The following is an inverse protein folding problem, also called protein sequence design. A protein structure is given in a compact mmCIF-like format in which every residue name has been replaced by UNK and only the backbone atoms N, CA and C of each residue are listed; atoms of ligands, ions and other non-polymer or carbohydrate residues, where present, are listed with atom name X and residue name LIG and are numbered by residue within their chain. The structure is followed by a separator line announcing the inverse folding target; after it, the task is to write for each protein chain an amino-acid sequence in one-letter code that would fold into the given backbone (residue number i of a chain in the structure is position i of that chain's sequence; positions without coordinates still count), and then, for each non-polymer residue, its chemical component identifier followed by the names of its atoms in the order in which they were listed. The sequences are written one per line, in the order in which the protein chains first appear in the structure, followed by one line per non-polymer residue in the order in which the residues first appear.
data_IF_088060356459
#
_entry.id   IF_088060356459
#
_cell.length_a   1.000
_cell.length_b   1.000
_cell.length_c   1.000
_cell.angle_alpha   90.00
_cell.angle_beta   90.00
_cell.angle_gamma   90.00
#
_symmetry.space_group_name_H-M   'P 1'
#
loop_
_entity.id
_entity.type
_entity.pdbx_description
1 polymer ?
#
# COMPACT_ATOMS: atom_id res chain seq x y z
N UNK A 1 -46.46 43.12 36.38
CA UNK A 1 -46.96 41.82 35.36
C UNK A 1 -45.60 42.00 34.12
N UNK A 2 -45.32 40.77 34.26
CA UNK A 2 -43.61 40.26 33.32
C UNK A 2 -44.56 38.97 32.67
N UNK A 3 -44.75 38.74 31.21
CA UNK A 3 -45.09 37.34 30.53
C UNK A 3 -44.18 36.92 30.93
N UNK A 4 -43.26 35.37 30.94
CA UNK A 4 -42.61 34.78 30.59
C UNK A 4 -42.85 34.09 28.91
N UNK A 5 -41.54 34.53 28.18
CA UNK A 5 -41.55 34.24 26.75
C UNK A 5 -41.04 32.90 26.89
N UNK A 6 -41.81 31.69 26.40
CA UNK A 6 -41.30 30.77 25.96
C UNK A 6 -40.71 30.66 24.88
N UNK A 7 -38.98 30.21 25.00
CA UNK A 7 -37.95 29.64 23.87
C UNK A 7 -38.40 28.58 23.34
N UNK A 8 -39.66 27.79 22.74
CA UNK A 8 -39.31 27.10 22.30
C UNK A 8 -37.77 26.13 21.13
N UNK A 9 -36.68 25.67 22.08
CA UNK A 9 -35.95 24.84 21.66
C UNK A 9 -36.63 24.31 20.49
N UNK A 10 -36.34 24.31 19.71
CA UNK A 10 -36.39 23.29 18.24
C UNK A 10 -35.08 22.70 18.20
N UNK A 11 -35.32 21.05 18.98
CA UNK A 11 -34.02 20.20 18.79
C UNK A 11 -33.79 19.73 17.46
N UNK A 12 -33.14 20.63 16.49
CA UNK A 12 -33.11 19.82 15.21
C UNK A 12 -32.33 18.12 15.54
N UNK A 13 -32.98 17.66 15.72
CA UNK A 13 -32.51 15.67 15.91
C UNK A 13 -31.57 15.82 13.93
N UNK A 14 -30.07 16.05 13.97
CA UNK A 14 -28.86 15.56 12.94
C UNK A 14 -29.24 14.40 13.19
N UNK A 15 -30.08 14.38 12.11
CA UNK A 15 -29.89 13.13 11.11
C UNK A 15 -28.88 12.66 10.84
N UNK A 16 -27.70 11.83 11.47
CA UNK A 16 -26.36 11.31 10.85
C UNK A 16 -27.03 10.80 9.63
N UNK A 17 -26.23 11.49 8.89
CA UNK A 17 -26.64 10.77 6.93
C UNK A 17 -26.42 9.29 7.05
N UNK A 18 -27.61 8.72 6.42
CA UNK A 18 -27.82 7.36 6.17
C UNK A 18 -26.96 6.83 5.24
N UNK A 19 -25.44 6.72 5.61
CA UNK A 19 -24.06 6.17 4.39
C UNK A 19 -23.11 4.99 5.29
N UNK A 20 -22.74 4.60 4.40
CA UNK A 20 -21.89 3.61 4.53
C UNK A 20 -20.81 3.85 3.66
N UNK A 21 -19.41 3.48 4.61
CA UNK A 21 -18.21 3.76 3.67
C UNK A 21 -17.49 2.63 4.10
N UNK A 22 -16.84 2.21 3.17
CA UNK A 22 -15.81 0.29 2.75
C UNK A 22 -14.68 0.66 2.35
N UNK A 23 -13.36 0.60 3.17
CA UNK A 23 -12.40 0.70 2.43
C UNK A 23 -11.95 -0.46 1.77
N UNK A 24 -11.25 -1.05 0.53
CA UNK A 24 -11.44 -1.89 -0.68
C UNK A 24 -10.59 -2.78 -0.31
N UNK A 25 -9.15 -2.19 1.03
CA UNK A 25 -8.60 -2.86 1.62
C UNK A 25 -8.80 -3.76 2.48
N UNK A 26 -10.20 -3.56 3.42
CA UNK A 26 -10.48 -4.50 4.14
C UNK A 26 -11.67 -5.49 3.28
N UNK A 27 -11.29 -5.74 2.15
CA UNK A 27 -12.55 -6.90 1.86
C UNK A 27 -11.89 -8.21 2.12
N UNK A 28 -13.14 -8.93 2.52
CA UNK A 28 -12.66 -10.37 3.55
C UNK A 28 -12.37 -11.42 2.61
N UNK A 29 -12.33 -11.02 1.42
CA UNK A 29 -11.87 -12.02 0.25
C UNK A 29 -11.07 -10.95 -1.16
N UNK A 30 -10.07 -10.79 -1.16
CA UNK A 30 -9.15 -9.76 -1.68
C UNK A 30 -9.11 -10.19 -3.56
N UNK A 31 -9.96 -11.79 -3.64
CA UNK A 31 -9.43 -12.63 -4.49
C UNK A 31 -7.87 -12.61 -5.01
N UNK A 32 -7.69 -12.07 -6.33
CA UNK A 32 -5.98 -11.33 -7.17
C UNK A 32 -5.96 -10.11 -7.16
N UNK A 33 -6.57 -8.73 -6.21
CA UNK A 33 -5.99 -7.64 -5.76
C UNK A 33 -5.02 -7.86 -4.87
N UNK A 34 -3.99 -6.86 -5.22
CA UNK A 34 -2.73 -6.68 -4.27
C UNK A 34 -3.23 -5.18 -3.23
N UNK A 35 -3.02 -5.41 -2.04
CA UNK A 35 -2.96 -3.93 -1.43
C UNK A 35 -1.65 -3.53 -1.74
N UNK A 36 -1.93 -2.13 -1.55
CA UNK A 36 -0.51 -1.36 -2.51
C UNK A 36 -0.68 -0.36 -1.04
N UNK A 37 0.39 -0.09 -0.13
CA UNK A 37 0.66 0.70 1.01
C UNK A 37 1.63 1.68 0.60
N UNK A 38 2.32 1.83 -0.64
CA UNK A 38 3.35 2.74 -0.56
C UNK A 38 3.07 4.36 -1.14
N UNK A 39 1.91 4.63 -1.39
CA UNK A 39 1.50 5.72 -1.28
C UNK A 39 0.55 6.26 -0.14
N UNK A 40 0.46 5.78 0.89
CA UNK A 40 -0.82 5.87 2.06
C UNK A 40 -0.11 7.57 2.56
N UNK A 41 1.23 7.81 2.46
CA UNK A 41 1.22 9.70 2.61
C UNK A 41 0.90 10.35 1.77
N UNK A 42 0.52 10.14 0.54
CA UNK A 42 -0.18 11.08 -0.49
C UNK A 42 -1.36 10.88 -0.30
N UNK A 43 -1.72 9.92 -0.75
CA UNK A 43 -3.25 9.00 -1.00
C UNK A 43 -4.20 9.37 0.53
N UNK A 44 -3.47 9.39 1.85
CA UNK A 44 -4.59 8.79 2.99
C UNK A 44 -4.88 7.62 3.37
N UNK A 45 -4.13 6.97 2.58
CA UNK A 45 -5.02 5.39 3.08
C UNK A 45 -4.25 4.37 2.14
N UNK A 46 -3.90 3.09 2.59
CA UNK A 46 -3.75 1.71 0.73
C UNK A 46 -4.83 1.82 0.17
N UNK A 47 -4.85 0.97 -0.87
CA UNK A 47 -6.04 0.28 -1.64
C UNK A 47 -5.74 -0.41 -2.07
N UNK A 48 -7.10 -1.34 -3.00
CA UNK A 48 -6.44 -2.71 -3.41
C UNK A 48 -5.95 -1.98 -5.40
N UNK A 49 -5.43 -3.09 -5.78
CA UNK A 49 -4.72 -2.95 -7.10
C UNK A 49 -4.99 -4.33 -8.07
N UNK A 50 -5.43 -4.40 -9.17
CA UNK A 50 -5.88 -5.19 -10.18
C UNK A 50 -4.86 -5.91 -10.99
N UNK A 51 -3.92 -5.98 -10.45
CA UNK A 51 -2.20 -6.35 -11.13
C UNK A 51 -2.61 -7.81 -12.02
N UNK A 52 -2.77 -8.04 -13.15
CA UNK A 52 -3.34 -9.59 -13.95
C UNK A 52 -2.44 -9.22 -15.02
N UNK A 53 -1.72 -8.56 -15.73
CA UNK A 53 -1.00 -8.66 -16.92
C UNK A 53 -1.29 -8.73 -18.22
N UNK A 54 -2.32 -8.30 -18.21
CA UNK A 54 -3.21 -8.21 -19.15
C UNK A 54 -4.71 -9.00 -18.63
N UNK A 55 -4.47 -9.39 -17.67
CA UNK A 55 -5.91 -10.92 -17.85
C UNK A 55 -6.39 -10.36 -16.61
N UNK A 56 -7.71 -10.26 -16.48
CA UNK A 56 -8.62 -9.53 -15.51
C UNK A 56 -8.16 -10.56 -14.68
N UNK A 57 -7.77 -10.25 -13.07
CA UNK A 57 -7.99 -11.26 -12.10
C UNK A 57 -9.09 -11.46 -11.63
N UNK A 58 -9.24 -12.46 -10.40
CA UNK A 58 -10.52 -12.47 -9.47
C UNK A 58 -10.87 -11.36 -8.43
N UNK A 59 -12.27 -12.25 -8.76
CA UNK A 59 -12.69 -10.69 -8.27
C UNK A 59 -12.69 -10.53 -6.32
N UNK A 60 -12.23 -9.43 -6.11
CA UNK A 60 -12.15 -9.36 -4.49
C UNK A 60 -13.75 -8.95 -3.69
N UNK A 61 -14.05 -9.44 -3.18
CA UNK A 61 -15.51 -9.75 -2.22
C UNK A 61 -15.51 -9.51 -0.85
N UNK A 62 -16.66 -8.60 -0.14
CA UNK A 62 -17.09 -8.75 0.68
C UNK A 62 -18.10 -8.62 1.16
N UNK A 63 -19.12 -8.96 2.48
CA UNK A 63 -20.22 -8.84 2.94
C UNK A 63 -20.19 -7.32 3.80
N UNK A 64 -21.18 -6.57 3.68
CA UNK A 64 -21.63 -5.18 4.32
C UNK A 64 -22.87 -5.08 5.01
N UNK A 65 -23.03 -4.61 5.76
CA UNK A 65 -23.99 -3.86 6.50
C UNK A 65 -24.62 -2.73 6.40
N UNK A 66 -25.87 -2.14 5.52
CA UNK A 66 -25.87 -0.75 5.20
C UNK A 66 -26.95 -0.73 6.77
N UNK A 67 -26.78 0.57 6.84
CA UNK A 67 -27.70 1.20 8.07
C UNK A 67 -29.40 1.01 7.70
N UNK A 68 -29.89 0.93 6.38
CA UNK A 68 -31.26 0.54 6.20
C UNK A 68 -31.20 0.71 4.78
N UNK A 69 -32.32 -0.37 3.96
CA UNK A 69 -32.49 -0.85 2.88
C UNK A 69 -33.20 0.98 1.64
N UNK A 70 -33.19 0.83 0.57
CA UNK A 70 -33.65 2.30 -0.19
C UNK A 70 -32.59 2.29 -1.50
N UNK A 71 -32.91 3.13 -1.84
CA UNK A 71 -32.07 4.24 -2.60
C UNK A 71 -30.99 5.24 -2.24
N UNK A 72 -29.50 4.49 -2.59
CA UNK A 72 -28.08 5.07 -2.36
C UNK A 72 -27.49 5.37 -3.60
N UNK A 73 -26.80 6.47 -3.45
CA UNK A 73 -25.79 7.46 -4.25
C UNK A 73 -24.49 6.42 -4.03
N UNK A 74 -23.75 6.23 -5.24
CA UNK A 74 -22.45 5.09 -4.89
C UNK A 74 -21.72 6.12 -5.53
N UNK A 75 -20.09 6.63 -4.65
CA UNK A 75 -19.04 7.27 -5.33
C UNK A 75 -18.18 6.22 -4.66
N UNK A 76 -17.20 5.76 -5.61
CA UNK A 76 -15.89 4.98 -5.73
C UNK A 76 -14.62 5.81 -5.81
N UNK A 77 -13.66 5.58 -4.76
CA UNK A 77 -12.47 6.47 -4.70
C UNK A 77 -11.96 5.95 -5.80
N UNK A 78 -11.69 6.69 -7.08
CA UNK A 78 -10.24 5.71 -7.97
C UNK A 78 -9.55 6.87 -8.48
N UNK A 79 -8.54 6.35 -9.78
CA UNK A 79 -8.44 7.33 -10.71
C UNK A 79 -7.99 6.78 -11.99
N UNK A 80 -8.11 7.35 -13.35
CA UNK A 80 -7.23 7.04 -13.85
C UNK A 80 -5.78 6.65 -14.24
N UNK A 81 -5.03 6.14 -13.87
CA UNK A 81 -3.49 6.16 -13.72
C UNK A 81 -2.72 6.20 -14.68
N UNK A 82 -3.02 6.76 -15.70
CA UNK A 82 -2.52 7.25 -17.23
C UNK A 82 -3.26 8.57 -17.05
N UNK A 83 -4.25 8.98 -17.05
CA UNK A 83 -4.55 10.59 -17.54
C UNK A 83 -3.63 11.61 -17.28
N UNK A 84 -2.27 11.47 -16.05
CA UNK A 84 -1.36 12.54 -15.78
C UNK A 84 -1.00 12.32 -16.72
N UNK A 85 -0.63 11.45 -18.09
CA UNK A 85 0.23 11.17 -19.00
C UNK A 85 -0.52 11.79 -20.50
N UNK A 86 -1.81 11.82 -20.56
CA UNK A 86 -2.36 12.35 -21.91
C UNK A 86 -2.83 11.12 -22.74
N UNK A 87 -2.74 9.88 -21.81
CA UNK A 87 -2.13 8.77 -22.65
C UNK A 87 -3.67 8.31 -22.59
N UNK A 88 -3.93 7.70 -23.92
CA UNK A 88 -5.40 6.68 -24.00
C UNK A 88 -5.31 5.51 -23.61
N UNK A 89 -6.91 5.47 -23.22
CA UNK A 89 -7.26 3.88 -22.85
C UNK A 89 -7.83 3.69 -21.84
N UNK A 90 -7.77 4.15 -20.51
CA UNK A 90 -7.87 4.00 -19.53
C UNK A 90 -7.92 2.55 -18.85
N UNK A 91 -6.42 2.25 -18.72
CA UNK A 91 -6.57 0.81 -18.44
C UNK A 91 -6.44 -0.03 -17.24
N UNK A 92 -6.87 0.65 -15.84
CA UNK A 92 -6.83 0.67 -14.65
C UNK A 92 -8.79 0.22 -15.08
N UNK A 93 -9.69 -0.06 -15.76
CA UNK A 93 -10.62 -0.51 -15.48
C UNK A 93 -11.48 -1.21 -15.20
N UNK A 94 -12.39 -1.36 -14.09
CA UNK A 94 -13.08 -1.72 -13.09
C UNK A 94 -14.17 -1.56 -13.18
N UNK A 95 -15.41 -2.73 -12.21
CA UNK A 95 -17.02 -2.62 -11.78
C UNK A 95 -17.20 -3.05 -10.57
N UNK A 96 -18.03 -2.36 -10.35
CA UNK A 96 -18.76 -2.78 -9.09
C UNK A 96 -20.10 -3.45 -9.12
N UNK A 97 -20.10 -4.79 -7.80
CA UNK A 97 -21.23 -5.48 -8.11
C UNK A 97 -21.61 -5.34 -6.96
N UNK A 98 -22.93 -4.99 -6.66
CA UNK A 98 -23.62 -4.63 -5.04
C UNK A 98 -24.81 -5.83 -5.28
N UNK A 99 -25.02 -6.95 -4.52
CA UNK A 99 -25.78 -7.91 -4.20
C UNK A 99 -25.90 -8.47 -5.33
N UNK A 100 -24.93 -9.03 -5.92
CA UNK A 100 -24.87 -9.28 -7.51
C UNK A 100 -25.11 -9.03 -8.59
N UNK A 101 -25.65 -7.63 -8.93
CA UNK A 101 -26.09 -6.88 -9.31
C UNK A 101 -25.05 -5.90 -9.87
N UNK A 102 -24.11 -6.10 -11.18
CA UNK A 102 -23.22 -5.01 -11.72
C UNK A 102 -23.77 -3.50 -11.56
N UNK A 103 -23.08 -2.68 -11.52
CA UNK A 103 -23.32 -1.11 -11.56
C UNK A 103 -23.37 -0.72 -12.77
N UNK A 104 -24.10 -0.02 -13.68
CA UNK A 104 -23.79 0.43 -15.20
C UNK A 104 -22.24 1.18 -15.54
N UNK A 105 -21.58 2.36 -14.41
CA UNK A 105 -20.67 2.74 -14.51
C UNK A 105 -19.77 1.69 -14.45
N UNK A 106 -18.76 2.01 -15.51
CA UNK A 106 -17.16 1.59 -15.05
C UNK A 106 -16.18 2.62 -14.81
N UNK A 107 -15.67 1.97 -13.96
CA UNK A 107 -14.75 2.73 -12.51
C UNK A 107 -12.90 3.01 -13.74
N UNK A 108 -12.53 3.98 -13.08
CA UNK A 108 -10.77 3.76 -12.96
C UNK A 108 -10.52 4.70 -14.80
N UNK A 109 -11.58 5.18 -14.61
CA UNK A 109 -11.71 5.58 -16.32
C UNK A 109 -11.79 7.55 -16.23
N UNK A 110 -11.38 7.90 -14.96
CA UNK A 110 -11.91 9.67 -14.59
C UNK A 110 -10.48 9.77 -13.99
N UNK A 111 -9.97 11.02 -13.79
CA UNK A 111 -9.08 12.10 -13.22
C UNK A 111 -7.85 11.27 -12.81
N UNK A 112 -6.91 12.65 -12.88
CA UNK A 112 -5.36 11.95 -13.30
C UNK A 112 -4.79 11.84 -11.71
N UNK A 113 -5.76 12.03 -10.84
CA UNK A 113 -5.44 12.28 -9.26
C UNK A 113 -6.67 11.33 -8.66
N UNK A 114 -6.26 10.98 -7.33
CA UNK A 114 -7.41 10.09 -6.44
C UNK A 114 -8.50 11.14 -6.50
N UNK A 115 -10.00 10.35 -6.81
CA UNK A 115 -10.82 11.14 -6.82
C UNK A 115 -12.55 10.49 -6.44
N UNK A 116 -13.22 10.97 -6.24
CA UNK A 116 -14.59 10.22 -5.76
C UNK A 116 -15.03 10.15 -7.47
N UNK A 117 -15.08 8.97 -7.84
CA UNK A 117 -16.11 8.93 -9.18
C UNK A 117 -17.80 8.42 -8.98
N UNK A 118 -18.40 8.77 -9.45
CA UNK A 118 -19.63 8.61 -9.46
C UNK A 118 -20.16 7.48 -10.23
N UNK A 119 -20.82 6.52 -9.09
CA UNK A 119 -21.74 5.00 -9.72
C UNK A 119 -22.77 5.37 -9.90
N UNK A 120 -23.62 6.95 -9.57
CA UNK A 120 -25.05 7.39 -9.66
C UNK A 120 -26.13 6.35 -8.65
N UNK A 121 -27.34 6.36 -8.91
CA UNK A 121 -28.04 5.66 -8.02
C UNK A 121 -28.15 3.70 -8.05
N UNK A 122 -27.78 3.40 -6.63
CA UNK A 122 -28.30 1.82 -6.36
C UNK A 122 -29.46 1.70 -5.14
N UNK A 123 -30.12 0.53 -6.03
CA UNK A 123 -30.99 0.28 -4.80
C UNK A 123 -31.18 -1.24 -4.27
N UNK A 124 -30.44 -0.90 -2.75
CA UNK A 124 -30.41 -1.35 -1.31
C UNK A 124 -31.65 -2.26 -1.18
N UNK A 125 -31.54 -3.72 -1.65
CA UNK A 125 -33.01 -4.35 -1.00
C UNK A 125 -32.99 -5.04 0.22
N UNK A 126 -31.62 -5.27 0.71
CA UNK A 126 -31.39 -6.38 1.90
C UNK A 126 -30.12 -5.51 2.15
N UNK A 127 -30.08 -5.22 3.67
CA UNK A 127 -29.10 -4.56 4.59
C UNK A 127 -27.62 -5.34 4.39
N UNK A 128 -28.04 -6.65 4.40
CA UNK A 128 -26.64 -7.41 4.30
C UNK A 128 -26.83 -7.76 2.93
N UNK A 129 -25.24 -7.10 2.18
CA UNK A 129 -25.38 -7.10 1.39
C UNK A 129 -24.11 -7.23 0.86
N UNK A 130 -23.61 -8.31 -0.41
CA UNK A 130 -22.28 -8.70 -0.81
C UNK A 130 -22.30 -7.55 -1.91
N UNK A 131 -20.68 -6.75 -1.94
CA UNK A 131 -20.18 -5.76 -2.62
C UNK A 131 -18.83 -6.93 -3.16
N UNK A 132 -18.87 -6.95 -4.84
CA UNK A 132 -17.30 -7.55 -5.42
C UNK A 132 -16.74 -6.37 -6.45
N UNK A 133 -15.41 -6.13 -6.35
CA UNK A 133 -14.72 -5.51 -7.49
C UNK A 133 -14.57 -6.37 -8.44
N UNK A 134 -14.70 -6.19 -9.46
CA UNK A 134 -14.41 -6.93 -10.55
C UNK A 134 -13.69 -6.18 -11.92
N UNK A 135 -11.97 -6.73 -11.99
CA UNK A 135 -11.26 -6.43 -12.73
C UNK A 135 -11.47 -6.83 -14.16
N UNK A 136 -11.89 -5.43 -15.64
CA UNK A 136 -12.14 -5.40 -16.37
C UNK A 136 -10.98 -5.79 -17.67
N UNK A 137 -9.83 -5.64 -16.91
CA UNK A 137 -8.83 -5.38 -18.00
C UNK A 137 -7.31 -6.27 -17.75
N UNK A 138 -7.10 -6.68 -16.14
CA UNK A 138 -5.51 -7.04 -15.95
C UNK A 138 -4.64 -5.93 -15.82
N UNK A 139 -4.80 -4.25 -15.68
CA UNK A 139 -4.05 -3.29 -16.16
C UNK A 139 -4.22 -2.36 -14.79
N UNK A 140 -3.92 -2.71 -13.62
CA UNK A 140 -3.83 -2.16 -12.50
C UNK A 140 -4.84 -1.25 -12.59
N UNK A 141 -6.14 -1.74 -12.13
CA UNK A 141 -7.11 -1.39 -11.81
C UNK A 141 -7.17 -0.79 -10.50
N UNK A 142 -7.42 0.60 -9.43
CA UNK A 142 -7.06 0.58 -8.18
C UNK A 142 -8.51 1.42 -7.64
N UNK A 143 -9.12 0.73 -7.07
CA UNK A 143 -10.46 0.93 -5.76
C UNK A 143 -9.37 1.24 -4.64
N UNK A 144 -10.11 2.51 -3.77
CA UNK A 144 -9.45 2.69 -2.73
C UNK A 144 -10.59 2.81 -1.31
N UNK A 145 -11.45 3.24 -1.89
CA UNK A 145 -13.17 3.16 -1.00
C UNK A 145 -14.32 3.11 -1.78
N UNK A 146 -15.36 2.35 -1.59
CA UNK A 146 -16.73 2.71 -1.53
C UNK A 146 -17.64 3.31 -0.68
N UNK A 147 -18.46 4.95 -1.36
CA UNK A 147 -19.23 5.37 -0.67
C UNK A 147 -20.92 5.17 -0.81
N UNK A 148 -21.74 4.77 -0.16
CA UNK A 148 -22.98 5.03 -0.27
C UNK A 148 -23.32 6.20 0.97
N UNK A 149 -24.70 7.08 0.17
CA UNK A 149 -25.45 7.97 1.11
C UNK A 149 -26.42 7.84 0.45
N UNK A 150 -27.73 8.28 1.13
CA UNK A 150 -28.57 8.99 1.16
C UNK A 150 -28.70 10.35 0.15
N UNK A 151 -27.79 10.56 0.74
CA UNK A 151 -28.07 12.44 0.29
C UNK A 151 -27.08 12.62 -0.67
N UNK A 152 -27.78 13.31 -1.94
CA UNK A 152 -27.00 13.22 -3.16
C UNK A 152 -25.47 14.29 -3.13
N UNK A 153 -26.25 15.07 -1.81
CA UNK A 153 -25.25 16.01 -2.02
C UNK A 153 -23.97 15.97 -0.69
N UNK A 154 -24.02 14.91 -0.19
CA UNK A 154 -22.99 14.05 0.77
C UNK A 154 -21.46 13.43 -0.23
N UNK A 155 -21.03 14.50 -0.68
CA UNK A 155 -20.03 13.75 -1.20
C UNK A 155 -18.65 14.10 -0.49
N UNK A 156 -17.62 12.89 -0.25
CA UNK A 156 -16.00 12.89 0.68
C UNK A 156 -15.48 13.75 0.28
N UNK A 157 -14.48 14.49 1.56
CA UNK A 157 -13.69 15.27 0.82
C UNK A 157 -12.12 13.99 0.04
N UNK A 158 -11.64 14.75 -0.58
CA UNK A 158 -10.79 13.79 -1.77
C UNK A 158 -9.46 13.79 -1.21
N UNK A 159 -8.53 14.87 -0.46
CA UNK A 159 -7.77 14.74 -0.12
C UNK A 159 -7.00 15.13 1.57
N UNK A 160 -5.78 15.43 1.85
CA UNK A 160 -5.37 16.07 3.54
C UNK A 160 -6.27 16.10 4.53
N UNK A 161 -6.14 16.72 5.55
CA UNK A 161 -6.67 16.84 6.62
C UNK A 161 -8.26 16.52 6.73
N UNK A 162 -8.97 16.78 5.68
CA UNK A 162 -10.18 16.80 5.79
C UNK A 162 -11.10 15.29 5.22
N UNK A 163 -10.15 14.74 4.36
CA UNK A 163 -10.64 12.95 4.08
C UNK A 163 -9.86 12.31 5.34
N UNK A 164 -8.95 12.97 5.96
CA UNK A 164 -8.32 11.96 7.42
C UNK A 164 -9.76 11.89 8.16
N UNK A 165 -9.87 12.92 8.76
CA UNK A 165 -10.98 13.63 9.61
C UNK A 165 -12.36 12.53 9.15
N UNK A 166 -13.13 12.45 7.73
CA UNK A 166 -13.77 11.64 7.50
C UNK A 166 -13.27 10.46 7.46
N UNK A 167 -12.69 9.83 7.50
CA UNK A 167 -12.35 8.52 7.50
C UNK A 167 -12.41 7.56 9.04
N UNK A 168 -12.06 8.76 9.79
CA UNK A 168 -11.35 8.13 10.86
C UNK A 168 -12.76 8.78 11.97
N UNK A 169 -13.77 9.14 11.78
CA UNK A 169 -15.34 9.40 11.83
C UNK A 169 -16.02 7.82 10.94
N UNK A 170 -15.90 7.75 9.75
CA UNK A 170 -16.49 6.70 9.47
C UNK A 170 -16.34 5.54 9.52
N UNK A 171 -14.90 5.07 10.03
CA UNK A 171 -14.45 4.14 10.47
C UNK A 171 -14.58 3.70 12.15
N UNK A 172 -15.20 5.28 12.79
CA UNK A 172 -15.47 5.02 13.78
C UNK A 172 -14.15 4.62 15.17
N UNK A 173 -12.95 5.38 14.51
CA UNK A 173 -12.14 5.26 15.18
C UNK A 173 -11.36 6.44 15.76
N UNK A 174 -10.94 6.60 16.85
CA UNK A 174 -11.05 7.22 17.80
C UNK A 174 -9.76 8.81 18.05
N UNK A 175 -10.36 9.97 18.02
CA UNK A 175 -9.58 11.03 17.80
C UNK A 175 -7.91 11.08 18.21
N UNK A 176 -7.75 10.19 19.28
CA UNK A 176 -6.29 10.55 19.72
C UNK A 176 -6.05 8.62 19.65
N UNK A 177 -5.18 7.82 18.80
CA UNK A 177 -4.65 6.75 18.47
C UNK A 177 -4.17 5.85 19.75
N UNK A 178 -4.61 4.65 20.48
CA UNK A 178 -4.21 4.34 21.18
C UNK A 178 -2.87 3.85 21.74
N UNK A 179 -2.53 4.28 22.48
CA UNK A 179 -0.84 4.49 22.52
C UNK A 179 -0.18 2.83 22.98
N UNK A 180 0.77 2.46 22.54
CA UNK A 180 1.58 1.24 23.20
C UNK A 180 3.08 1.88 23.35
N UNK A 181 3.45 1.39 24.61
CA UNK A 181 4.66 2.01 25.29
C UNK A 181 5.27 0.62 25.78
N UNK A 182 6.62 1.22 26.20
CA UNK A 182 7.75 0.70 27.44
C UNK A 182 8.25 0.27 25.97
N UNK A 183 8.86 0.67 25.29
CA UNK A 183 9.64 0.33 24.39
C UNK A 183 10.97 1.19 24.37
N UNK A 184 12.29 0.32 24.94
CA UNK A 184 13.43 1.09 24.40
C UNK A 184 13.59 1.49 23.11
N UNK A 185 13.49 0.78 21.90
CA UNK A 185 13.53 1.08 20.55
C UNK A 185 12.79 0.75 19.55
N UNK A 186 12.09 1.72 19.17
CA UNK A 186 11.06 1.30 18.03
C UNK A 186 12.00 1.46 17.09
N UNK A 187 12.01 0.47 16.08
CA UNK A 187 12.17 0.28 14.35
C UNK A 187 11.07 0.47 13.53
N UNK A 188 11.29 1.65 12.58
CA UNK A 188 10.68 1.93 11.38
C UNK A 188 10.89 1.36 10.47
N UNK A 189 10.44 0.09 9.13
CA UNK A 189 11.00 -0.42 8.40
C UNK A 189 11.76 -1.93 8.80
N UNK A 190 11.11 -2.88 8.34
CA UNK A 190 11.18 -4.31 7.87
C UNK A 190 12.14 -4.78 7.50
N UNK A 191 12.62 -4.13 6.03
CA UNK A 191 14.16 -4.57 5.73
C UNK A 191 15.00 -5.18 6.40
N UNK A 192 16.00 -5.71 5.46
CA UNK A 192 17.42 -5.95 6.34
C UNK A 192 18.33 -4.95 7.13
N UNK A 193 18.20 -4.05 7.12
CA UNK A 193 18.72 -2.63 7.73
C UNK A 193 17.93 -2.82 9.21
N UNK A 194 15.97 -2.82 9.34
CA UNK A 194 15.38 -2.67 10.29
C UNK A 194 15.48 -4.00 11.02
N UNK A 195 15.41 -5.15 10.67
CA UNK A 195 15.19 -6.52 10.96
C UNK A 195 16.62 -6.64 11.57
N UNK A 196 17.80 -6.16 10.78
CA UNK A 196 19.39 -6.33 11.59
C UNK A 196 19.20 -5.58 13.00
N UNK A 197 18.91 -4.69 13.02
CA UNK A 197 19.06 -3.83 14.11
C UNK A 197 17.82 -3.83 15.18
N UNK A 198 16.45 -4.55 14.58
CA UNK A 198 15.46 -4.89 15.99
C UNK A 198 16.00 -6.48 16.85
N UNK A 199 16.72 -7.00 16.04
CA UNK A 199 17.32 -8.32 16.09
C UNK A 199 18.72 -8.27 17.55
N UNK A 200 19.54 -7.25 17.09
CA UNK A 200 20.86 -6.93 17.46
C UNK A 200 20.33 -6.06 18.89
N UNK A 201 19.88 -5.50 18.89
CA UNK A 201 18.84 -4.33 20.06
C UNK A 201 18.24 -5.70 20.79
N UNK A 202 17.06 -6.08 20.44
CA UNK A 202 16.53 -7.57 21.54
C UNK A 202 17.72 -8.42 22.22
N UNK A 203 18.94 -8.96 21.57
CA UNK A 203 19.75 -9.56 21.80
C UNK A 203 21.09 -8.78 23.29
N UNK A 204 20.68 -7.34 22.84
CA UNK A 204 21.56 -6.72 23.93
C UNK A 204 20.57 -6.47 25.22
N UNK A 205 19.44 -6.81 25.37
CA UNK A 205 18.29 -6.75 25.92
C UNK A 205 17.62 -5.36 25.82
N UNK A 206 17.06 -5.12 25.06
CA UNK A 206 16.21 -3.70 25.04
C UNK A 206 14.71 -4.16 24.62
N UNK A 207 13.81 -3.55 24.86
CA UNK A 207 12.19 -4.07 24.45
C UNK A 207 12.35 -3.55 23.18
N UNK A 208 11.97 -4.07 22.01
CA UNK A 208 11.99 -3.28 20.39
C UNK A 208 10.64 -3.68 19.88
N UNK A 209 9.98 -2.25 19.42
CA UNK A 209 8.63 -2.68 18.45
C UNK A 209 9.43 -2.32 16.94
N UNK A 210 9.05 -3.45 16.02
CA UNK A 210 9.35 -3.51 14.68
C UNK A 210 8.42 -3.43 13.90
N UNK A 211 8.19 -1.84 13.48
CA UNK A 211 7.00 -1.75 12.50
C UNK A 211 7.11 -1.88 11.02
N UNK A 212 6.74 -2.83 10.35
CA UNK A 212 6.81 -2.94 9.09
C UNK A 212 4.87 -2.06 8.36
N UNK A 213 5.15 -1.86 7.05
CA UNK A 213 4.00 -1.71 6.63
C UNK A 213 3.21 -2.92 5.48
N UNK A 214 4.08 -3.58 5.41
CA UNK A 214 3.54 -4.90 4.51
C UNK A 214 3.31 -5.81 5.73
N UNK A 215 2.59 -7.32 4.71
CA UNK A 215 2.92 -8.19 5.71
C UNK A 215 3.64 -9.51 5.48
N UNK A 216 5.11 -8.98 4.51
CA UNK A 216 6.36 -9.77 4.86
C UNK A 216 7.75 -9.16 4.99
N UNK A 217 8.02 -9.54 5.94
CA UNK A 217 9.58 -8.67 6.01
C UNK A 217 10.56 -8.61 4.77
N UNK A 218 11.48 -8.13 4.57
CA UNK A 218 12.64 -8.20 3.84
C UNK A 218 12.98 -7.19 2.96
N UNK A 219 12.17 -6.01 3.08
CA UNK A 219 12.03 -4.49 2.11
C UNK A 219 12.06 -5.36 0.93
N UNK A 220 12.84 -4.91 -0.30
CA UNK A 220 13.07 -5.20 -1.11
C UNK A 220 13.19 -6.71 -1.83
N UNK A 221 13.97 -7.38 -0.66
CA UNK A 221 14.63 -8.94 -0.78
C UNK A 221 13.39 -9.60 0.21
N UNK A 222 11.74 -9.23 0.11
CA UNK A 222 10.87 -9.95 0.22
C UNK A 222 10.66 -10.74 -1.41
N UNK A 223 9.71 -11.79 -1.39
CA UNK A 223 8.96 -12.50 -2.40
C UNK A 223 7.77 -11.56 -3.56
N UNK A 224 7.51 -10.89 -2.55
CA UNK A 224 7.28 -9.15 -3.36
C UNK A 224 7.61 -8.38 -4.46
N UNK A 225 9.01 -8.15 -4.15
CA UNK A 225 10.09 -7.31 -4.69
C UNK A 225 11.26 -8.14 -5.71
N UNK A 226 11.97 -9.57 -4.72
CA UNK A 226 12.78 -10.14 -5.36
C UNK A 226 13.93 -9.79 -5.68
N UNK A 227 14.20 -8.35 -4.91
CA UNK A 227 15.69 -8.07 -5.13
C UNK A 227 16.56 -8.80 -4.05
N UNK A 228 17.39 -10.11 -4.51
CA UNK A 228 18.32 -10.84 -3.33
C UNK A 228 19.25 -10.29 -2.03
N UNK A 229 19.18 -10.89 -1.31
CA UNK A 229 20.58 -11.04 -0.19
C UNK A 229 21.72 -10.73 -1.59
N UNK A 230 22.88 -9.64 -1.53
CA UNK A 230 23.70 -9.28 -1.81
C UNK A 230 24.60 -8.82 -1.55
N UNK A 231 25.93 -8.93 -1.04
CA UNK A 231 26.86 -7.97 -0.18
C UNK A 231 28.26 -8.70 -0.28
N UNK A 232 29.64 -7.75 0.33
CA UNK A 232 30.40 -7.86 0.33
C UNK A 232 30.58 -8.21 1.69
N UNK A 233 30.41 -9.42 2.45
CA UNK A 233 30.38 -9.80 3.91
C UNK A 233 31.38 -10.56 4.50
N UNK A 234 31.48 -10.12 6.10
CA UNK A 234 32.16 -11.59 6.34
C UNK A 234 33.81 -11.04 5.99
N UNK A 235 34.48 -10.03 5.05
CA UNK A 235 35.66 -10.04 4.34
C UNK A 235 36.58 -9.36 5.11
N UNK A 236 37.54 -10.04 4.66
CA UNK A 236 39.03 -8.89 5.46
C UNK A 236 39.34 -8.74 6.83
N UNK A 237 39.20 -7.16 7.30
CA UNK A 237 39.00 -6.95 8.49
C UNK A 237 37.60 -6.76 9.46
N UNK A 238 36.71 -7.51 8.92
CA UNK A 238 35.40 -7.38 9.24
C UNK A 238 34.50 -8.94 9.14
N UNK A 239 35.38 -9.85 9.59
CA UNK A 239 34.51 -11.01 9.46
C UNK A 239 33.72 -10.95 10.36
N UNK A 240 33.08 -10.29 10.97
CA UNK A 240 31.64 -10.47 11.66
C UNK A 240 30.56 -9.52 11.09
N UNK A 241 30.68 -9.03 10.25
CA UNK A 241 30.00 -8.10 9.31
C UNK A 241 29.00 -8.75 8.27
N UNK A 242 27.89 -8.99 8.57
CA UNK A 242 26.49 -9.89 8.34
C UNK A 242 26.28 -11.19 9.09
N UNK A 243 26.71 -11.26 10.01
CA UNK A 243 26.32 -12.31 10.62
C UNK A 243 24.89 -12.38 11.26
N UNK A 244 24.24 -11.73 11.39
CA UNK A 244 22.54 -11.50 11.87
C UNK A 244 22.01 -11.41 10.73
N UNK A 245 22.33 -10.77 9.19
CA UNK A 245 21.81 -11.00 8.25
C UNK A 245 21.57 -12.52 7.39
N UNK A 246 23.08 -12.81 7.78
CA UNK A 246 22.83 -14.61 7.20
C UNK A 246 22.24 -15.41 7.99
N UNK A 247 21.24 -14.62 8.69
CA UNK A 247 20.71 -15.74 9.72
C UNK A 247 19.18 -15.87 8.93
N UNK A 248 18.39 -14.83 8.16
CA UNK A 248 17.52 -14.63 7.57
C UNK A 248 17.74 -14.62 6.11
N UNK A 249 18.54 -14.36 5.58
CA UNK A 249 19.18 -13.92 3.85
C UNK A 249 18.54 -15.26 3.35
N UNK A 250 18.23 -14.65 1.95
CA UNK A 250 17.77 -15.90 0.62
C UNK A 250 19.07 -15.89 0.59
N UNK A 251 19.42 -16.71 -0.24
CA UNK A 251 20.88 -17.12 -1.18
C UNK A 251 20.45 -17.44 -3.05
N UNK A 252 19.29 -16.60 -3.11
CA UNK A 252 19.07 -16.83 -4.16
C UNK A 252 19.87 -16.27 -5.59
N UNK A 253 20.66 -16.81 -6.40
CA UNK A 253 21.41 -16.85 -7.96
C UNK A 253 20.94 -15.99 -8.73
N UNK A 254 19.54 -15.34 -8.45
CA UNK A 254 19.09 -14.04 -9.61
C UNK A 254 18.63 -13.06 -9.00
N UNK A 255 18.26 -11.91 -9.09
CA UNK A 255 17.36 -10.63 -9.08
C UNK A 255 16.72 -10.10 -10.62
N UNK A 256 15.80 -10.04 -10.39
CA UNK A 256 14.75 -10.18 -9.63
C UNK A 256 15.20 -12.19 -9.41
N UNK A 257 14.76 -12.87 -8.57
CA UNK A 257 14.82 -14.38 -8.53
C UNK A 257 13.65 -15.45 -8.02
N UNK A 258 13.25 -16.54 -7.96
CA UNK A 258 12.38 -16.89 -8.22
C UNK A 258 11.21 -16.95 -6.29
N UNK A 259 10.68 -16.42 -6.60
CA UNK A 259 9.68 -15.89 -5.39
C UNK A 259 9.78 -17.18 -4.05
N UNK A 260 10.23 -18.20 -4.43
CA UNK A 260 10.29 -19.37 -3.15
C UNK A 260 11.52 -19.38 -2.39
N UNK A 261 13.03 -18.64 -3.45
CA UNK A 261 14.12 -18.34 -2.81
C UNK A 261 13.92 -17.00 -1.83
N UNK A 262 12.97 -16.14 -1.73
CA UNK A 262 13.14 -14.71 -0.34
C UNK A 262 12.73 -15.50 0.64
N UNK A 263 12.89 -16.37 1.29
CA UNK A 263 12.67 -17.28 2.50
C UNK A 263 11.75 -16.23 3.52
N UNK A 264 10.59 -15.96 2.57
CA UNK A 264 10.17 -14.70 4.06
C UNK A 264 9.65 -15.43 5.33
N UNK A 265 9.10 -16.59 5.23
CA UNK A 265 9.23 -17.49 6.59
C UNK A 265 9.94 -17.59 7.22
N UNK A 266 10.88 -17.24 6.93
CA UNK A 266 12.39 -17.81 7.71
C UNK A 266 12.57 -16.25 8.29
N UNK A 267 12.62 -14.91 7.42
CA UNK A 267 12.35 -13.67 7.78
C UNK A 267 11.66 -13.33 9.46
N UNK A 268 10.53 -13.99 9.33
CA UNK A 268 9.32 -13.92 10.11
C UNK A 268 9.81 -14.49 11.24
N UNK A 269 9.87 -16.03 11.33
CA UNK A 269 10.86 -17.10 12.34
C UNK A 269 11.60 -16.35 12.88
N UNK A 270 12.62 -16.00 12.49
CA UNK A 270 13.88 -15.53 13.16
C UNK A 270 13.71 -14.17 13.85
N UNK A 271 12.54 -13.42 13.49
CA UNK A 271 12.36 -12.22 14.09
C UNK A 271 11.17 -12.27 15.21
N UNK A 272 10.29 -13.33 15.13
CA UNK A 272 9.78 -14.25 16.16
C UNK A 272 10.13 -14.76 17.25
N UNK A 273 11.58 -15.12 17.04
CA UNK A 273 12.21 -16.28 18.28
C UNK A 273 12.77 -15.45 19.20
N UNK A 274 13.17 -14.04 18.90
CA UNK A 274 13.37 -12.82 19.78
C UNK A 274 12.42 -12.56 21.11
N UNK A 275 12.25 -13.16 22.08
CA UNK A 275 11.47 -12.68 23.34
C UNK A 275 11.33 -10.91 23.27
N UNK A 276 12.40 -10.37 22.88
CA UNK A 276 12.11 -8.52 23.25
C UNK A 276 11.59 -7.93 22.26
N UNK A 277 11.44 -8.33 21.10
CA UNK A 277 10.62 -7.74 19.81
C UNK A 277 9.26 -7.95 19.90
N UNK A 278 8.30 -6.76 19.62
CA UNK A 278 7.22 -6.75 19.19
C UNK A 278 6.87 -6.11 17.85
N UNK A 279 6.47 -7.66 17.11
CA UNK A 279 6.50 -7.38 15.75
C UNK A 279 5.07 -6.71 15.25
N UNK A 280 5.12 -5.64 14.69
CA UNK A 280 3.71 -5.20 13.96
C UNK A 280 3.65 -4.89 12.23
N UNK A 281 3.59 -5.81 11.80
CA UNK A 281 3.26 -5.89 10.46
C UNK A 281 1.93 -5.43 9.64
N UNK A 282 0.95 -5.36 8.53
CA UNK A 282 0.55 -4.19 8.28
C UNK A 282 0.29 -3.17 9.09
N UNK A 283 1.27 -2.47 9.28
CA UNK A 283 1.62 -1.01 10.09
C UNK A 283 2.28 0.23 9.18
N UNK A 284 1.84 0.87 8.65
CA UNK A 284 2.50 1.98 8.36
C UNK A 284 2.24 3.25 9.10
N UNK A 285 3.73 3.82 9.73
CA UNK A 285 3.79 4.63 10.33
C UNK A 285 4.01 5.93 9.60
N UNK A 286 2.85 6.97 9.81
CA UNK A 286 2.15 7.71 8.62
C UNK A 286 2.90 9.36 9.74
N UNK A 287 3.05 9.22 10.36
CA UNK A 287 3.36 10.85 11.23
C UNK A 287 3.80 10.44 12.43
N UNK A 288 5.40 11.28 12.47
CA UNK A 288 6.40 11.34 13.80
C UNK A 288 5.60 12.59 14.77
N UNK A 289 5.91 12.22 15.79
CA UNK A 289 5.44 13.34 17.11
C UNK A 289 6.81 13.60 17.69
N UNK A 290 6.86 14.67 17.61
CA UNK A 290 8.14 15.26 17.99
C UNK A 290 7.96 16.28 19.47
N UNK A 291 8.54 16.51 20.65
CA UNK A 291 8.80 17.34 21.50
C UNK A 291 10.17 17.93 21.92
N UNK A 292 10.49 18.62 22.25
CA UNK A 292 11.80 19.67 22.58
C UNK A 292 12.88 18.72 21.59
N UNK A 293 12.90 19.48 20.42
CA UNK A 293 13.69 17.99 19.14
C UNK A 293 13.87 16.73 19.25
N UNK A 294 13.25 16.64 20.24
CA UNK A 294 12.84 14.85 20.39
C UNK A 294 12.33 13.43 20.01
N UNK A 295 11.89 12.79 19.66
CA UNK A 295 11.01 12.09 18.72
C UNK A 295 11.02 11.09 20.19
N UNK A 296 9.06 11.68 20.41
CA UNK A 296 8.21 10.63 21.15
C UNK A 296 8.03 9.06 21.40
N UNK A 297 7.29 9.47 19.84
CA UNK A 297 6.37 8.43 19.30
C UNK A 297 6.04 8.65 17.77
N UNK A 298 5.64 7.72 16.80
CA UNK A 298 5.39 7.50 15.78
C UNK A 298 3.60 7.18 15.67
N UNK A 299 3.06 7.60 14.97
CA UNK A 299 1.43 7.27 14.69
C UNK A 299 1.39 6.06 13.48
N UNK A 300 1.27 5.14 14.07
CA UNK A 300 0.99 4.13 12.33
C UNK A 300 -0.64 3.60 12.43
N UNK A 301 -0.70 3.72 10.65
CA UNK A 301 -2.17 3.12 10.36
C UNK A 301 -1.80 1.63 10.04
N UNK A 302 -2.69 0.61 10.59
CA UNK A 302 -2.98 -0.80 10.21
C UNK A 302 -3.70 -0.29 8.90
N UNK A 303 -2.89 -1.21 8.19
CA UNK A 303 -3.04 -0.82 6.05
C UNK A 303 -4.02 -1.68 5.74
N UNK A 304 -4.50 -2.65 6.79
CA UNK A 304 -5.99 -3.55 6.41
C UNK A 304 -6.68 -2.97 6.96
N UNK A 305 -7.49 -2.37 8.29
CA UNK A 305 -8.01 -1.83 9.06
C UNK A 305 -8.59 -0.89 9.33
N UNK A 306 -7.37 0.10 8.58
CA UNK A 306 -7.52 1.75 8.35
C UNK A 306 -7.44 2.09 10.47
N UNK A 307 -7.58 1.02 11.26
CA UNK A 307 -7.06 1.55 12.85
C UNK A 307 -5.93 2.10 13.10
N UNK A 308 -5.51 2.88 13.70
CA UNK A 308 -4.85 3.94 14.25
C UNK A 308 -4.30 3.39 15.50
N UNK A 309 -2.74 2.93 15.63
CA UNK A 309 -2.17 2.95 16.96
C UNK A 309 -0.96 3.82 17.03
N UNK A 310 -0.72 4.75 18.17
CA UNK A 310 0.73 5.45 18.57
C UNK A 310 1.44 4.61 19.09
N UNK A 311 2.80 4.57 18.97
CA UNK A 311 4.10 3.44 19.33
C UNK A 311 4.82 4.58 19.75
N UNK A 312 5.23 4.67 21.00
CA UNK A 312 6.04 5.52 21.69
C UNK A 312 6.95 4.36 22.42
N UNK A 313 8.84 5.16 22.63
CA UNK A 313 9.57 4.65 22.88
C UNK A 313 10.93 5.67 22.96
N UNK A 314 12.12 5.31 23.66
CA UNK A 314 12.90 5.92 23.90
C UNK A 314 14.09 6.18 22.81
N UNK A 315 14.35 5.14 22.02
CA UNK A 315 15.05 5.68 21.15
C UNK A 315 13.89 5.22 19.72
N UNK A 316 14.70 5.60 18.30
CA UNK A 316 14.41 5.61 17.11
C UNK A 316 15.14 4.74 15.66
N UNK A 317 14.82 4.25 15.41
CA UNK A 317 15.81 3.94 14.04
C UNK A 317 14.92 3.81 13.22
N UNK A 318 15.27 4.73 12.40
CA UNK A 318 14.81 4.90 11.09
C UNK A 318 15.26 4.12 9.82
N UNK A 319 14.53 2.77 9.09
CA UNK A 319 14.85 2.12 7.87
C UNK A 319 13.66 2.14 7.20
N UNK A 320 13.10 3.13 6.89
CA UNK A 320 12.20 3.47 5.99
C UNK A 320 12.79 3.31 4.64
N UNK A 321 14.02 3.08 3.99
CA UNK A 321 14.99 3.26 3.05
C UNK A 321 14.73 4.73 2.61
N UNK A 322 13.64 5.53 2.63
CA UNK A 322 13.49 6.44 1.99
C UNK A 322 13.48 7.60 3.05
N UNK A 323 14.02 7.69 4.57
CA UNK A 323 14.38 8.42 5.61
C UNK A 323 13.55 9.22 6.13
N UNK A 324 11.65 9.10 5.95
CA UNK A 324 10.94 9.50 6.30
C UNK A 324 10.16 9.59 7.74
N UNK A 325 10.66 9.02 8.61
CA UNK A 325 10.71 9.10 9.73
C UNK A 325 11.41 10.28 10.80
N UNK A 326 12.75 9.97 10.01
CA UNK A 326 13.83 11.82 10.41
C UNK A 326 13.11 12.60 9.52
N UNK A 327 12.72 13.43 7.96
CA UNK A 327 12.64 13.55 7.96
C UNK A 327 11.15 14.61 8.04
N UNK A 328 10.27 13.86 8.84
CA UNK A 328 9.17 14.09 9.45
C UNK A 328 9.60 14.82 10.85
N UNK A 329 10.78 14.45 11.43
CA UNK A 329 11.11 15.00 12.67
C UNK A 329 11.74 16.07 12.30
N UNK A 330 11.93 16.52 11.19
CA UNK A 330 12.74 17.80 10.96
C UNK A 330 14.06 18.04 10.53
N UNK A 331 14.85 16.46 10.48
CA UNK A 331 16.22 16.11 10.63
C UNK A 331 16.19 16.74 8.66
N UNK A 332 17.52 17.60 8.88
CA UNK A 332 18.30 17.92 7.40
C UNK A 332 18.01 16.81 6.59
N UNK A 333 18.07 17.07 5.56
CA UNK A 333 17.81 16.10 4.41
C UNK A 333 18.47 16.52 3.15
N UNK A 334 18.40 15.84 2.01
CA UNK A 334 18.86 16.15 1.02
C UNK A 334 18.32 15.05 -0.01
N UNK A 335 17.59 15.75 -1.34
CA UNK A 335 16.79 14.98 -2.08
C UNK A 335 17.13 15.74 -3.41
N UNK A 336 17.53 14.51 -4.17
CA UNK A 336 18.22 15.04 -5.74
C UNK A 336 17.32 14.05 -6.87
N UNK A 337 16.52 14.47 -7.42
CA UNK A 337 15.31 14.44 -8.23
C UNK A 337 15.61 13.88 -9.36
N UNK A 338 17.52 13.81 -10.07
CA UNK A 338 18.00 13.31 -11.38
C UNK A 338 19.20 13.38 -10.66
N UNK A 339 20.05 11.87 -11.79
CA UNK A 339 21.39 11.89 -12.36
C UNK A 339 22.35 11.10 -11.11
N UNK A 340 21.58 10.87 -9.92
CA UNK A 340 22.66 9.97 -9.01
C UNK A 340 21.53 8.67 -8.11
N UNK A 341 20.49 8.38 -8.54
CA UNK A 341 20.49 7.04 -8.44
C UNK A 341 19.10 7.30 -8.77
N UNK A 342 18.77 6.16 -10.11
CA UNK A 342 17.63 5.96 -10.97
C UNK A 342 16.40 5.00 -10.95
N UNK A 343 15.79 5.24 -11.14
CA UNK A 343 14.29 3.86 -10.84
C UNK A 343 14.60 2.52 -11.47
N UNK A 344 14.91 1.97 -10.58
CA UNK A 344 15.68 0.84 -11.48
C UNK A 344 14.23 -0.43 -11.98
N UNK A 345 13.97 -0.34 -12.93
CA UNK A 345 13.04 -1.01 -13.97
C UNK A 345 13.56 -2.57 -13.86
N UNK A 346 13.16 -3.91 -13.23
CA UNK A 346 13.89 -5.14 -13.69
C UNK A 346 13.04 -6.49 -14.53
N UNK A 347 12.86 -6.79 -15.35
CA UNK A 347 12.38 -7.86 -15.65
C UNK A 347 12.86 -9.08 -16.51
N UNK A 348 12.08 -9.89 -16.30
CA UNK A 348 12.21 -10.97 -16.56
C UNK A 348 11.19 -11.49 -18.06
N UNK A 349 12.03 -12.58 -18.71
CA UNK A 349 10.84 -12.57 -19.89
C UNK A 349 11.43 -14.90 -19.89
N UNK A 350 10.04 -15.01 -20.09
CA UNK A 350 10.00 -16.44 -20.09
C UNK A 350 9.51 -17.37 -21.72
N UNK A 351 10.59 -17.89 -22.81
CA UNK A 351 10.20 -18.00 -23.76
C UNK A 351 9.00 -19.33 -23.51
N UNK A 352 8.34 -19.02 -23.72
CA UNK A 352 6.91 -20.45 -24.11
C UNK A 352 7.05 -21.44 -24.78
N UNK A 353 7.89 -21.24 -25.98
CA UNK A 353 7.52 -22.52 -27.02
C UNK A 353 6.58 -21.82 -28.12
N UNK A 354 5.08 -20.65 -27.66
CA UNK A 354 4.04 -21.21 -28.01
C UNK A 354 3.59 -19.44 -28.08
N UNK A 355 3.03 -19.02 -28.84
CA UNK A 355 2.35 -17.83 -29.26
C UNK A 355 1.68 -17.30 -28.04
N UNK A 356 2.04 -15.93 -26.93
CA UNK A 356 1.14 -15.25 -26.14
C UNK A 356 0.30 -14.68 -26.79
N UNK A 357 -0.83 -14.45 -26.95
CA UNK A 357 -2.15 -13.62 -27.12
C UNK A 357 -1.45 -12.47 -26.04
N UNK A 358 -1.39 -11.33 -26.40
CA UNK A 358 -1.59 -10.04 -25.35
C UNK A 358 -2.45 -8.44 -25.92
N UNK A 359 -2.94 -8.44 -25.13
CA UNK A 359 -4.40 -6.86 -25.06
C UNK A 359 -3.80 -5.63 -25.95
N UNK A 360 -3.82 -5.20 -26.78
CA UNK A 360 -3.09 -3.89 -27.05
C UNK A 360 -2.94 -2.88 -25.96
N UNK A 361 -1.81 -1.85 -26.18
CA UNK A 361 -1.90 -1.32 -24.96
C UNK A 361 -1.27 0.36 -25.79
N UNK A 362 -2.12 1.02 -26.25
CA UNK A 362 -2.55 2.03 -26.58
C UNK A 362 -1.34 3.23 -25.58
N UNK A 363 -1.64 2.82 -24.60
CA UNK A 363 -1.16 3.65 -23.13
C UNK A 363 0.83 3.73 -23.36
N UNK A 364 1.25 2.26 -23.39
CA UNK A 364 2.14 1.45 -23.73
C UNK A 364 3.51 2.80 -24.54
N UNK A 365 4.31 2.56 -23.15
CA UNK A 365 5.50 3.22 -24.87
C UNK A 365 6.00 2.15 -25.36
N UNK A 366 5.90 2.08 -26.93
CA UNK A 366 5.94 1.58 -28.04
C UNK A 366 7.79 1.33 -28.32
N UNK A 367 8.29 0.09 -27.56
CA UNK A 367 9.38 -0.43 -27.25
C UNK A 367 9.58 -1.20 -28.70
N UNK A 368 11.11 -0.80 -29.49
CA UNK A 368 11.19 -1.96 -30.22
C UNK A 368 12.53 -2.72 -30.13
N UNK A 369 12.82 -3.26 -31.25
CA UNK A 369 14.31 -3.45 -31.32
C UNK A 369 15.60 -3.09 -30.95
N UNK A 370 16.04 -3.08 -29.91
CA UNK A 370 17.17 -1.90 -29.81
C UNK A 370 16.70 -1.40 -28.57
N UNK A 371 15.71 -0.94 -28.27
CA UNK A 371 14.98 -0.24 -26.99
C UNK A 371 15.03 -1.07 -25.93
N UNK A 372 15.41 -2.30 -25.91
CA UNK A 372 16.20 -3.27 -25.07
C UNK A 372 17.45 -3.83 -24.77
N UNK A 373 17.57 -3.89 -23.38
CA UNK A 373 19.31 -4.52 -23.06
C UNK A 373 19.66 -5.59 -23.84
N UNK A 374 20.64 -6.32 -23.82
CA UNK A 374 20.90 -7.40 -24.16
C UNK A 374 20.30 -8.44 -22.92
N UNK A 375 19.87 -9.86 -23.63
CA UNK A 375 19.34 -10.52 -22.39
C UNK A 375 20.09 -11.49 -21.73
N UNK A 376 20.32 -11.82 -20.78
CA UNK A 376 20.81 -13.08 -20.43
C UNK A 376 20.13 -14.04 -19.65
N UNK A 377 20.95 -15.34 -19.78
CA UNK A 377 19.93 -16.53 -18.87
C UNK A 377 20.69 -16.44 -17.54
N UNK A 378 19.34 -16.99 -16.73
CA UNK A 378 19.18 -16.76 -15.24
C UNK A 378 20.15 -17.80 -14.67
N UNK A 379 20.84 -17.70 -13.70
CA UNK A 379 22.10 -18.85 -13.47
C UNK A 379 21.64 -19.63 -12.48
N UNK A 380 20.60 -19.69 -11.93
CA UNK A 380 19.75 -20.38 -11.41
C UNK A 380 19.52 -22.01 -12.15
N UNK A 381 19.53 -23.17 -11.06
CA UNK A 381 19.71 -24.24 -11.65
C UNK A 381 18.74 -25.12 -12.07
N UNK A 382 17.42 -24.54 -11.72
CA UNK A 382 16.01 -24.91 -11.39
C UNK A 382 15.11 -24.45 -13.18
N UNK A 383 14.45 -23.50 -12.95
CA UNK A 383 14.18 -22.47 -14.10
C UNK A 383 15.08 -21.98 -15.01
N UNK A 384 15.28 -22.29 -15.93
CA UNK A 384 15.51 -21.13 -17.04
C UNK A 384 15.05 -20.31 -17.79
N UNK A 385 15.05 -18.90 -17.42
CA UNK A 385 14.68 -17.69 -17.72
C UNK A 385 15.51 -16.97 -18.74
N UNK A 386 15.43 -15.74 -19.57
CA UNK A 386 15.86 -15.01 -19.73
C UNK A 386 15.61 -13.62 -19.04
N UNK A 387 16.63 -12.98 -18.47
CA UNK A 387 16.33 -11.99 -17.72
C UNK A 387 17.75 -10.67 -18.39
N UNK A 388 16.67 -9.49 -18.62
CA UNK A 388 17.90 -8.22 -18.82
C UNK A 388 18.21 -7.29 -17.04
N UNK A 389 19.07 -7.30 -16.77
CA UNK A 389 19.87 -6.64 -15.82
C UNK A 389 19.99 -5.34 -16.62
N UNK A 390 18.92 -4.33 -16.29
CA UNK A 390 19.44 -2.93 -16.54
C UNK A 390 19.10 -2.25 -14.55
N UNK A 391 19.86 -1.57 -14.02
CA UNK A 391 20.11 0.06 -14.28
C UNK A 391 19.61 0.67 -14.76
N UNK A 392 18.04 0.45 -15.73
CA UNK A 392 17.13 1.50 -16.02
C UNK A 392 17.09 2.78 -15.56
N UNK A 393 18.43 3.16 -14.85
CA UNK A 393 18.33 5.14 -14.50
C UNK A 393 17.67 5.34 -15.88
N UNK A 394 16.29 5.34 -15.91
CA UNK A 394 16.08 5.75 -17.59
C UNK A 394 16.64 7.05 -17.78
N UNK A 395 17.44 6.90 -18.62
CA UNK A 395 18.27 8.41 -19.73
C UNK A 395 17.01 8.42 -20.67
N UNK A 396 16.36 9.01 -20.21
CA UNK A 396 15.42 9.57 -20.59
C UNK A 396 15.27 11.00 -19.63
N UNK A 397 15.28 12.34 -19.66
CA UNK A 397 14.70 13.30 -19.41
C UNK A 397 12.85 13.15 -19.54
N UNK A 398 12.84 12.00 -20.02
CA UNK A 398 11.16 11.51 -20.48
C UNK A 398 10.55 10.61 -19.30
N UNK A 399 9.40 10.71 -18.65
CA UNK A 399 8.49 9.68 -17.95
C UNK A 399 8.73 8.37 -18.75
N UNK A 400 8.27 7.07 -17.58
CA UNK A 400 8.01 5.74 -18.29
C UNK A 400 6.94 5.63 -18.92
N UNK A 401 6.15 6.71 -19.15
CA UNK A 401 4.93 6.37 -19.85
C UNK A 401 4.77 7.96 -20.12
N UNK A 402 4.76 8.03 -21.78
CA UNK A 402 4.98 9.36 -23.05
C UNK A 402 6.21 9.64 -22.57
#
# INVERSE_FOLDING_TARGET
MLRPVLIALLSTSLHGSESLFVEAEAFSDRGGWSVDSQFILNMGSAYLMAHGLGTPVADATTEVTFPSTGTYHLHVRTKDWVAKWNAPGAPGKFAVSIGGKRDATTFGTDGADWQWQSGGTVEITSKKTILKLIDLTGFNGRCDALYFTKDAKDIPPTRGPDLFEFRRKALKLPPIPPTKNGYDLVVIGGGYSGISAAISAARHGLKVALIHDRAVLGGNGSSEVQVWAMGGTQLGRFPHLGEIVNEFSDFSRDSPGLIHEFVDDLKEKVVRSEDNIDLYLNHFAFRTNTKDNLIKSVDAVDTTTGAFTRIAGSLFCDSTGHGTIGAQAGAKFMMAEKGHMGMSNMWSVKDTGEKVEWPKTPWALPLGKGDYPSLHGSRGPYQKFKKAEWFWEGGYDKHPIN
#
